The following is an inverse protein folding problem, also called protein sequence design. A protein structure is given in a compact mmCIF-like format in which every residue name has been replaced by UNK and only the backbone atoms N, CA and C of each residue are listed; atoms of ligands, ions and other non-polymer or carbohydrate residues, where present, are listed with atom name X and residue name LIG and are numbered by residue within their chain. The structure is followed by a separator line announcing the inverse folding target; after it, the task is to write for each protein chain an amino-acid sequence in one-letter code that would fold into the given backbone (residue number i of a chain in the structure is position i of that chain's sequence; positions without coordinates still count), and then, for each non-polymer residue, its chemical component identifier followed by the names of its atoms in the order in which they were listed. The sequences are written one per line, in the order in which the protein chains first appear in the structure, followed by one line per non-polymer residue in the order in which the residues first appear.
data_IF_919060498424
#
_entry.id   IF_919060498424
#
_cell.length_a   1.000
_cell.length_b   1.000
_cell.length_c   1.000
_cell.angle_alpha   90.00
_cell.angle_beta   90.00
_cell.angle_gamma   90.00
#
_symmetry.space_group_name_H-M   'P 1'
#
loop_
_entity.id
_entity.type
_entity.pdbx_description
1 polymer ?
#
# COMPACT_ATOMS: atom_id res chain seq x y z
N UNK A 1 -1.93 -13.56 20.82
CA UNK A 1 -0.78 -13.97 19.79
C UNK A 1 -1.95 -15.94 19.12
N UNK A 2 -1.77 -16.16 17.80
CA UNK A 2 -2.46 -17.10 17.84
C UNK A 2 -1.33 -18.44 17.73
N UNK A 3 -1.69 -19.44 18.42
CA UNK A 3 -1.01 -20.66 19.22
C UNK A 3 -1.10 -21.49 18.02
N UNK A 4 0.53 -22.05 18.00
CA UNK A 4 0.89 -22.95 16.91
C UNK A 4 -0.13 -24.16 16.55
N UNK A 5 -0.81 -24.47 17.72
CA UNK A 5 -1.15 -25.78 17.73
C UNK A 5 -3.25 -25.59 17.53
N UNK A 6 -3.61 -24.29 17.45
CA UNK A 6 -5.26 -24.01 16.85
C UNK A 6 -5.36 -23.90 15.37
N UNK A 7 -6.35 -24.11 15.49
CA UNK A 7 -7.10 -23.86 14.16
C UNK A 7 -6.80 -22.82 13.16
N UNK A 8 -6.19 -23.06 11.94
CA UNK A 8 -5.77 -22.17 10.94
C UNK A 8 -7.01 -21.09 11.11
N UNK A 9 -6.69 -19.80 10.93
CA UNK A 9 -7.54 -18.76 10.36
C UNK A 9 -7.71 -18.83 9.32
N UNK A 10 -7.60 -19.08 8.37
CA UNK A 10 -7.72 -19.34 6.99
C UNK A 10 -8.42 -20.58 6.18
N UNK A 11 -9.73 -21.44 7.55
CA UNK A 11 -10.59 -21.73 7.32
C UNK A 11 -10.01 -23.29 6.69
N UNK A 12 -8.76 -23.52 6.55
CA UNK A 12 -8.71 -25.20 5.82
C UNK A 12 -8.73 -26.11 6.60
N UNK A 13 -9.44 -25.78 8.31
CA UNK A 13 -9.88 -26.77 8.92
C UNK A 13 -8.01 -27.47 9.65
N UNK A 14 -7.08 -27.23 9.10
CA UNK A 14 -5.72 -27.49 9.66
C UNK A 14 -5.19 -27.04 11.29
N UNK A 15 -3.96 -27.21 11.46
CA UNK A 15 -3.64 -26.30 12.43
C UNK A 15 -2.93 -25.41 11.76
N UNK A 16 -2.37 -24.12 12.30
CA UNK A 16 -1.79 -23.18 12.07
C UNK A 16 -0.31 -23.71 11.91
N UNK A 17 0.13 -24.26 12.49
CA UNK A 17 1.87 -24.77 11.89
C UNK A 17 1.72 -25.98 10.93
N UNK A 18 0.88 -26.55 10.47
CA UNK A 18 0.56 -27.26 9.57
C UNK A 18 -0.49 -26.33 7.86
N UNK A 19 -0.44 -25.50 8.48
CA UNK A 19 -0.87 -24.45 7.00
C UNK A 19 -0.20 -23.20 7.30
N UNK A 20 -0.80 -22.48 7.64
CA UNK A 20 -0.58 -20.53 7.56
C UNK A 20 0.92 -20.32 8.05
N UNK A 21 1.15 -21.09 9.23
CA UNK A 21 2.66 -20.29 10.07
C UNK A 21 3.43 -20.92 9.39
N UNK A 22 3.98 -21.89 8.42
CA UNK A 22 4.81 -21.98 6.99
C UNK A 22 5.08 -20.73 5.86
N UNK A 23 3.40 -20.76 5.88
CA UNK A 23 3.38 -19.61 4.48
C UNK A 23 3.64 -18.33 4.71
N UNK A 24 3.49 -18.19 5.82
CA UNK A 24 3.02 -16.36 6.34
C UNK A 24 4.82 -15.13 6.17
N UNK A 25 6.01 -16.48 6.31
CA UNK A 25 6.95 -16.04 5.88
C UNK A 25 7.64 -16.54 4.12
N UNK A 26 7.66 -15.58 3.57
CA UNK A 26 8.24 -15.65 2.01
C UNK A 26 9.64 -14.80 2.14
N UNK A 27 10.61 -15.28 1.50
CA UNK A 27 11.70 -14.54 0.74
C UNK A 27 12.09 -13.68 -0.29
N UNK A 28 11.76 -12.32 -0.13
CA UNK A 28 11.65 -11.54 -1.59
C UNK A 28 13.23 -11.75 -2.39
N UNK A 29 12.95 -11.03 -3.43
CA UNK A 29 14.04 -11.53 -4.84
C UNK A 29 15.23 -10.76 -3.60
N UNK A 30 15.53 -10.01 -2.94
CA UNK A 30 16.23 -9.76 -2.02
C UNK A 30 16.68 -10.16 -1.02
N UNK A 31 16.22 -11.37 -0.63
CA UNK A 31 16.71 -12.53 0.59
C UNK A 31 15.54 -12.13 1.94
N UNK A 32 15.05 -10.97 1.78
CA UNK A 32 14.31 -10.62 2.83
C UNK A 32 12.84 -11.37 3.31
N UNK A 33 12.87 -12.02 4.68
CA UNK A 33 11.84 -12.32 5.28
C UNK A 33 10.64 -11.04 5.29
N UNK A 34 9.64 -11.59 3.99
CA UNK A 34 8.20 -10.88 3.96
C UNK A 34 7.02 -11.76 4.34
N UNK A 35 5.67 -10.81 4.77
CA UNK A 35 4.65 -11.76 5.26
C UNK A 35 4.26 -12.08 3.73
N UNK A 36 3.06 -13.74 3.85
CA UNK A 36 2.22 -13.31 2.28
C UNK A 36 1.16 -12.37 2.43
N UNK A 37 0.73 -11.11 3.09
CA UNK A 37 -0.12 -10.53 2.70
C UNK A 37 0.99 -9.37 2.00
N UNK A 38 1.81 -9.27 2.68
CA UNK A 38 2.76 -7.62 1.80
C UNK A 38 3.17 -8.40 0.22
N UNK A 39 3.81 -9.45 0.22
CA UNK A 39 4.03 -10.28 -0.75
C UNK A 39 2.75 -10.22 -1.63
N UNK A 40 1.30 -10.53 -1.31
CA UNK A 40 -0.15 -10.69 -2.37
C UNK A 40 0.10 -9.10 -2.64
N UNK A 41 0.04 -8.14 -2.07
CA UNK A 41 -0.05 -6.56 -1.85
C UNK A 41 1.16 -6.15 -3.04
N UNK A 42 2.06 -6.53 -2.91
CA UNK A 42 3.67 -5.98 -3.47
C UNK A 42 3.23 -6.55 -5.50
N UNK A 43 3.18 -7.85 -5.39
CA UNK A 43 2.54 -8.51 -6.71
C UNK A 43 1.51 -8.05 -7.53
N UNK A 44 0.17 -7.66 -6.57
CA UNK A 44 -0.95 -6.79 -6.98
C UNK A 44 -0.45 -5.45 -7.53
N UNK A 45 0.35 -4.82 -6.60
CA UNK A 45 0.39 -3.30 -6.80
C UNK A 45 1.37 -3.11 -7.97
N UNK A 46 2.28 -4.18 -8.48
CA UNK A 46 3.24 -4.53 -9.56
C UNK A 46 1.94 -4.50 -10.50
N UNK A 47 0.75 -5.58 -10.97
CA UNK A 47 0.09 -5.48 -12.07
C UNK A 47 -0.80 -4.09 -11.77
N UNK A 48 -1.20 -3.69 -11.53
CA UNK A 48 -1.97 -2.35 -11.29
C UNK A 48 -1.26 -1.28 -11.97
N UNK A 49 0.11 -1.35 -11.32
CA UNK A 49 1.67 -0.65 -12.14
C UNK A 49 1.75 -0.89 -13.54
N UNK A 50 2.16 -1.69 -13.98
CA UNK A 50 2.13 -2.32 -15.13
C UNK A 50 0.88 -2.08 -16.35
N UNK A 51 -0.44 -1.96 -15.90
CA UNK A 51 -1.80 -2.10 -16.50
C UNK A 51 -1.64 -0.60 -16.73
N UNK A 52 -1.22 0.64 -15.45
CA UNK A 52 -1.28 1.73 -15.03
C UNK A 52 -0.20 2.48 -16.84
N UNK A 53 0.64 2.01 -17.27
CA UNK A 53 1.60 2.15 -18.18
C UNK A 53 1.17 1.56 -19.84
N UNK A 54 -0.16 1.29 -19.73
CA UNK A 54 -0.65 0.82 -21.09
C UNK A 54 -0.94 2.49 -21.68
N UNK A 55 -0.89 1.70 -23.12
CA UNK A 55 -0.80 2.96 -24.19
C UNK A 55 -2.58 3.72 -24.03
N UNK A 56 -3.47 3.28 -23.16
CA UNK A 56 -4.78 3.89 -23.39
C UNK A 56 -4.72 4.71 -22.24
N UNK A 57 -3.94 4.97 -21.66
CA UNK A 57 -3.32 5.86 -20.29
C UNK A 57 -2.29 7.13 -20.49
N UNK A 58 -2.20 6.55 -21.46
CA UNK A 58 -0.85 7.76 -21.82
C UNK A 58 -0.86 9.26 -21.44
N UNK A 59 -2.64 10.04 -22.21
CA UNK A 59 -2.32 11.63 -21.89
C UNK A 59 -3.10 11.71 -20.47
N UNK A 60 -3.73 10.44 -20.12
CA UNK A 60 -4.11 10.92 -18.43
C UNK A 60 -2.97 10.63 -17.54
N UNK A 61 -1.86 10.27 -17.72
CA UNK A 61 -0.42 9.92 -17.21
C UNK A 61 0.21 11.24 -17.26
N UNK A 62 0.59 12.19 -18.50
CA UNK A 62 0.86 13.73 -19.17
C UNK A 62 -0.35 14.69 -17.99
N UNK A 63 -1.10 14.83 -18.17
CA UNK A 63 -2.69 15.40 -17.62
C UNK A 63 -2.06 14.92 -15.90
N UNK A 64 -1.77 14.26 -15.26
CA UNK A 64 -1.42 13.71 -14.17
C UNK A 64 -0.25 14.35 -13.48
N UNK A 65 1.12 14.47 -14.66
CA UNK A 65 2.06 14.96 -14.39
C UNK A 65 1.66 16.80 -14.27
N UNK A 66 1.01 17.13 -15.16
CA UNK A 66 0.91 18.33 -15.10
C UNK A 66 0.02 19.16 -13.94
N UNK A 67 -0.69 18.28 -13.30
CA UNK A 67 -1.55 18.59 -11.67
C UNK A 67 -0.81 18.07 -10.77
N UNK A 68 0.51 17.01 -10.68
CA UNK A 68 1.21 16.78 -9.75
C UNK A 68 2.17 17.47 -9.70
N UNK A 69 2.95 18.10 -10.64
CA UNK A 69 3.76 18.84 -10.45
C UNK A 69 3.47 20.61 -10.46
N UNK A 70 3.63 21.29 -9.63
CA UNK A 70 3.31 22.64 -9.63
C UNK A 70 3.75 23.75 -10.01
N UNK A 71 5.38 23.20 -9.79
CA UNK A 71 6.43 24.42 -10.12
C UNK A 71 7.25 23.82 -11.01
N UNK A 72 7.88 25.29 -11.83
CA UNK A 72 9.01 25.04 -12.54
C UNK A 72 10.29 24.94 -11.73
N UNK A 73 10.44 23.84 -11.05
CA UNK A 73 11.42 23.67 -10.22
C UNK A 73 11.77 22.28 -10.60
N UNK A 74 12.73 22.08 -11.07
CA UNK A 74 12.84 20.50 -11.68
C UNK A 74 13.76 19.92 -10.23
N UNK A 75 14.47 20.47 -9.52
CA UNK A 75 15.17 20.36 -8.13
C UNK A 75 14.02 19.71 -7.27
N UNK A 76 13.20 20.46 -7.37
CA UNK A 76 12.06 20.22 -6.21
C UNK A 76 11.43 19.28 -6.92
N UNK A 77 10.73 18.91 -8.06
CA UNK A 77 9.70 17.87 -8.43
C UNK A 77 10.52 16.66 -8.40
N UNK A 78 11.85 16.70 -8.29
CA UNK A 78 12.86 15.22 -8.28
C UNK A 78 12.52 14.52 -7.29
N UNK A 79 12.15 15.41 -6.01
CA UNK A 79 12.10 15.41 -5.15
C UNK A 79 11.22 13.95 -4.52
N UNK A 80 9.89 14.56 -5.23
CA UNK A 80 8.74 14.01 -5.38
C UNK A 80 8.22 12.85 -6.57
N UNK A 81 9.39 12.80 -7.45
CA UNK A 81 8.92 11.23 -8.17
C UNK A 81 8.22 10.14 -7.55
N UNK A 82 8.93 9.76 -6.64
CA UNK A 82 8.84 8.55 -5.90
C UNK A 82 7.31 8.34 -5.89
N UNK A 83 6.93 9.86 -5.54
CA UNK A 83 5.13 9.43 -4.34
C UNK A 83 4.35 9.79 -6.12
N UNK A 84 5.06 10.24 -7.11
CA UNK A 84 4.07 10.50 -8.33
C UNK A 84 3.47 9.22 -8.89
N UNK A 85 3.97 8.25 -8.68
CA UNK A 85 3.45 6.66 -9.29
C UNK A 85 2.22 6.29 -8.53
N UNK A 86 2.49 6.44 -6.84
CA UNK A 86 1.34 6.19 -5.71
C UNK A 86 0.30 7.33 -5.93
N UNK A 87 0.39 8.64 -6.25
CA UNK A 87 -0.90 9.54 -6.49
C UNK A 87 -1.59 9.24 -8.17
N UNK A 88 -0.82 8.98 -9.01
CA UNK A 88 -1.40 8.50 -10.58
C UNK A 88 -2.39 6.79 -10.24
N UNK A 89 -1.64 6.06 -9.26
CA UNK A 89 -2.43 4.62 -9.19
C UNK A 89 -3.37 5.31 -8.19
N UNK A 90 -3.64 6.34 -7.34
CA UNK A 90 -4.64 6.03 -6.07
C UNK A 90 -5.31 7.28 -6.43
N UNK A 91 -4.87 8.56 -6.39
CA UNK A 91 -5.77 9.61 -5.91
C UNK A 91 -5.90 10.44 -7.31
N UNK A 92 -5.29 10.04 -8.54
CA UNK A 92 -5.69 10.97 -9.95
C UNK A 92 -6.76 10.31 -10.26
N UNK A 93 -7.87 11.42 -10.11
CA UNK A 93 -9.09 11.11 -10.96
C UNK A 93 -9.15 11.38 -12.37
N UNK A 94 -9.05 10.34 -13.38
CA UNK A 94 -9.31 10.44 -14.79
C UNK A 94 -10.27 10.63 -15.20
N UNK A 95 -10.21 11.21 -16.31
CA UNK A 95 -11.39 11.70 -17.20
C UNK A 95 -13.01 10.58 -17.00
N UNK A 96 -12.55 9.64 -17.08
CA UNK A 96 -13.80 8.47 -16.61
C UNK A 96 -14.01 8.10 -15.29
N UNK A 97 -13.84 9.77 -14.36
CA UNK A 97 -14.39 9.57 -13.16
C UNK A 97 -13.85 8.63 -12.44
N UNK A 98 -13.00 7.71 -12.54
CA UNK A 98 -12.30 6.57 -11.74
C UNK A 98 -10.56 7.29 -11.48
N UNK A 99 -10.45 6.21 -10.54
CA UNK A 99 -8.76 6.26 -10.10
C UNK A 99 -8.20 4.89 -10.69
N UNK A 100 -7.00 5.07 -11.20
CA UNK A 100 -6.76 3.67 -11.63
C UNK A 100 -6.92 2.11 -11.37
N UNK A 101 -6.97 2.54 -9.57
CA UNK A 101 -7.25 0.90 -9.20
C UNK A 101 -8.70 0.76 -9.53
N UNK A 102 -9.62 1.40 -9.45
CA UNK A 102 -11.12 0.87 -9.90
C UNK A 102 -11.02 0.43 -11.39
N UNK A 103 -10.35 1.22 -12.23
CA UNK A 103 -10.02 0.86 -14.05
C UNK A 103 -9.54 -0.29 -13.79
N UNK A 104 -8.58 -0.70 -12.87
CA UNK A 104 -7.52 -1.80 -13.02
C UNK A 104 -8.53 -3.00 -12.62
N UNK A 105 -9.62 -3.02 -11.48
CA UNK A 105 -10.14 -3.68 -11.09
C UNK A 105 -11.66 -4.39 -11.89
N UNK A 106 -12.00 -3.13 -12.67
CA UNK A 106 -13.27 -3.31 -14.10
C UNK A 106 -13.07 -4.30 -14.79
N UNK A 107 -11.38 -4.10 -15.63
CA UNK A 107 -10.94 -4.78 -16.30
C UNK A 107 -10.30 -6.22 -15.66
N UNK A 108 -9.94 -6.76 -15.18
CA UNK A 108 -9.25 -7.79 -14.81
C UNK A 108 -10.29 -8.67 -13.66
N UNK A 109 -11.94 -8.15 -13.57
CA UNK A 109 -12.46 -9.01 -12.78
C UNK A 109 -12.16 -10.44 -12.56
N UNK A 110 -12.67 -11.11 -12.95
CA UNK A 110 -11.80 -12.47 -13.36
C UNK A 110 -10.74 -12.65 -13.29
N UNK A 111 -9.60 -12.00 -13.28
CA UNK A 111 -8.06 -12.73 -12.86
C UNK A 111 -7.95 -12.10 -11.48
N UNK A 112 -8.64 -11.25 -11.17
CA UNK A 112 -8.12 -10.67 -9.00
C UNK A 112 -9.03 -12.37 -8.25
N UNK A 113 -8.47 -12.59 -7.28
CA UNK A 113 -8.75 -13.42 -6.20
C UNK A 113 -9.45 -12.56 -4.87
N UNK A 114 -10.11 -13.50 -3.85
CA UNK A 114 -10.85 -12.83 -2.79
C UNK A 114 -9.96 -11.62 -2.04
N UNK A 115 -8.71 -11.98 -1.96
CA UNK A 115 -7.97 -11.46 -1.40
C UNK A 115 -7.40 -10.56 -1.73
N UNK A 116 -6.85 -10.65 -2.83
CA UNK A 116 -6.94 -9.11 -4.13
C UNK A 116 -8.01 -7.89 -3.94
N UNK A 117 -9.22 -8.27 -3.99
CA UNK A 117 -10.52 -7.70 -4.22
C UNK A 117 -10.54 -7.09 -2.39
N UNK A 118 -9.68 -7.75 -1.53
CA UNK A 118 -9.58 -6.70 -0.30
C UNK A 118 -8.78 -5.79 -0.15
N UNK A 119 -7.19 -6.23 -0.85
CA UNK A 119 -6.45 -4.94 -0.44
C UNK A 119 -7.00 -3.77 -1.81
N UNK A 120 -7.61 -4.09 -2.56
CA UNK A 120 -7.83 -3.11 -3.97
C UNK A 120 -8.80 -2.57 -3.02
N UNK A 121 -9.77 -2.87 -2.69
CA UNK A 121 -10.74 -1.58 -1.59
C UNK A 121 -10.04 -1.09 -0.39
N UNK A 122 -9.15 -1.81 0.43
CA UNK A 122 -8.24 -0.82 0.77
C UNK A 122 -7.32 0.23 0.58
N UNK A 123 -6.99 -0.21 -0.78
CA UNK A 123 -5.94 1.07 -1.44
C UNK A 123 -7.00 1.89 -1.95
N UNK A 124 -8.69 1.49 -2.41
CA UNK A 124 -9.47 2.68 -2.90
C UNK A 124 -9.85 3.53 -1.78
N UNK A 125 -9.85 2.83 -0.32
CA UNK A 125 -10.47 3.63 0.67
C UNK A 125 -9.32 4.48 1.50
N UNK A 126 -7.61 4.59 0.64
CA UNK A 126 -6.66 5.01 1.26
C UNK A 126 -6.50 6.40 0.65
N UNK A 127 -6.05 7.01 1.86
CA UNK A 127 -6.36 8.65 1.16
C UNK A 127 -4.67 9.35 1.70
N UNK A 128 -4.02 10.08 1.48
CA UNK A 128 -3.02 10.56 1.98
C UNK A 128 -3.45 12.08 2.98
N UNK A 129 -2.74 11.68 4.02
CA UNK A 129 -2.90 12.54 4.91
C UNK A 129 -1.47 13.30 6.02
N UNK A 130 -1.74 13.65 6.77
CA UNK A 130 -0.75 14.85 7.67
C UNK A 130 -0.65 14.07 8.60
N UNK A 131 0.11 13.41 9.78
CA UNK A 131 0.08 12.43 10.85
C UNK A 131 0.67 12.80 11.50
N UNK A 132 0.60 13.32 13.04
CA UNK A 132 0.86 13.37 14.41
C UNK A 132 1.75 12.41 15.11
N UNK A 133 2.90 11.65 15.24
CA UNK A 133 3.49 10.75 16.09
C UNK A 133 2.74 11.49 17.36
N UNK A 134 2.19 10.86 17.73
CA UNK A 134 1.69 10.79 19.54
C UNK A 134 2.78 10.05 20.24
N UNK A 135 2.94 9.08 20.19
CA UNK A 135 3.71 7.93 20.91
C UNK A 135 4.01 6.27 19.99
N UNK A 136 6.03 6.42 20.24
CA UNK A 136 6.42 5.33 20.08
C UNK A 136 6.60 4.34 21.18
N UNK A 137 6.03 3.23 20.41
CA UNK A 137 5.94 2.23 21.50
C UNK A 137 6.85 1.09 21.13
N UNK A 138 7.03 0.13 21.65
CA UNK A 138 7.90 -1.00 21.06
C UNK A 138 7.49 -1.57 20.09
N UNK A 139 7.69 -1.32 18.77
CA UNK A 139 7.21 -2.33 17.77
C UNK A 139 6.01 -1.77 17.00
N UNK A 140 5.59 -0.24 17.33
CA UNK A 140 4.63 0.19 16.89
C UNK A 140 4.50 1.68 17.07
N UNK A 141 4.39 1.99 15.99
CA UNK A 141 3.98 3.80 16.41
C UNK A 141 2.08 4.29 16.44
N UNK A 142 2.15 5.22 17.65
CA UNK A 142 0.54 5.66 17.33
C UNK A 142 1.17 7.17 16.55
N UNK A 143 0.03 7.04 15.83
CA UNK A 143 -0.23 8.17 14.59
C UNK A 143 -1.58 8.70 15.12
N UNK A 144 -1.88 10.17 14.94
CA UNK A 144 -3.13 10.89 14.76
C UNK A 144 -3.20 11.47 13.90
N UNK A 145 -3.86 11.46 12.62
CA UNK A 145 -4.18 11.97 11.89
C UNK A 145 -5.03 13.58 11.61
N UNK A 146 -4.36 14.52 11.41
CA UNK A 146 -4.00 15.81 11.70
C UNK A 146 -5.32 15.97 10.68
N UNK A 147 -6.13 15.53 9.62
CA UNK A 147 -6.84 15.82 8.92
C UNK A 147 -8.52 15.59 9.61
N UNK A 148 -8.40 14.08 9.98
CA UNK A 148 -9.60 13.63 10.74
C UNK A 148 -9.84 13.04 12.02
N UNK A 149 -8.69 13.55 12.90
CA UNK A 149 -8.38 13.37 14.29
C UNK A 149 -8.33 11.95 14.78
N UNK A 150 -8.58 10.73 13.99
CA UNK A 150 -8.43 9.27 13.82
C UNK A 150 -6.66 8.92 14.61
N UNK A 151 -7.07 8.10 15.44
CA UNK A 151 -5.69 7.62 16.00
C UNK A 151 -5.44 6.18 14.95
N UNK A 152 -4.62 5.90 14.63
CA UNK A 152 -4.10 4.66 14.55
C UNK A 152 -2.68 4.31 14.24
N UNK A 153 -2.83 2.82 14.60
CA UNK A 153 -1.21 2.22 14.98
C UNK A 153 -0.30 1.79 13.55
N UNK A 154 0.62 2.01 13.35
CA UNK A 154 1.49 1.28 12.12
C UNK A 154 2.57 1.18 12.69
N UNK A 155 2.91 -0.23 12.20
CA UNK A 155 3.88 -1.41 12.59
C UNK A 155 5.04 -1.37 11.81
N UNK A 156 5.04 0.01 10.81
CA UNK A 156 5.91 -0.09 9.86
C UNK A 156 7.42 0.20 10.33
N UNK A 157 8.34 -1.03 10.01
CA UNK A 157 9.54 -1.21 10.82
C UNK A 157 10.60 0.41 10.06
N UNK A 158 10.34 0.57 9.03
CA UNK A 158 11.54 1.95 8.60
C UNK A 158 10.92 3.02 9.47
N UNK A 159 9.62 3.37 9.46
CA UNK A 159 9.17 4.63 10.23
C UNK A 159 9.77 4.58 11.71
N UNK A 160 9.57 3.57 12.08
CA UNK A 160 9.85 3.13 13.26
C UNK A 160 12.25 3.44 13.76
N UNK A 161 12.37 3.08 12.73
CA UNK A 161 13.80 3.50 12.58
C UNK A 161 14.01 4.88 12.25
N UNK A 162 13.37 5.61 12.17
CA UNK A 162 13.64 6.77 11.79
C UNK A 162 13.54 8.20 12.29
N UNK A 163 12.44 7.36 13.84
CA UNK A 163 11.81 8.14 14.89
C UNK A 163 12.51 7.35 16.21
N UNK A 164 13.60 8.27 16.34
CA UNK A 164 14.24 8.20 17.97
C UNK A 164 13.39 9.07 18.93
N UNK A 165 13.19 8.20 20.04
CA UNK A 165 12.16 8.36 20.92
C UNK A 165 13.43 9.63 21.45
N UNK A 166 12.81 10.96 21.57
CA UNK A 166 13.70 11.96 22.22
C UNK A 166 14.43 13.06 21.50
N UNK A 167 14.28 13.16 19.66
CA UNK A 167 14.24 14.27 19.45
C UNK A 167 13.38 15.07 19.49
N UNK A 168 12.78 16.52 20.75
CA UNK A 168 12.52 17.67 20.43
C UNK A 168 13.22 18.55 19.77
#
# INVERSE_FOLDING_TARGET
MLGRNELCPCGSGKKYKRCCLNKDVVVDRAGRKVGTAQKQYSELYTRIYEYSRQDKFKEEYEKAKEMFYIVDDEALNSKFDRFFNTYFIQDHIMESKKVMTVAFYEDNRDKVNTNEVKILRNLFESYVSIYEVKEVLDGKILLKDCLTEREVYTEDVKLLADFKVGSS
#
